data_IF_897673746474
#
_entry.id   IF_897673746474
#
_cell.length_a   1.000
_cell.length_b   1.000
_cell.length_c   1.000
_cell.angle_alpha   90.00
_cell.angle_beta   90.00
_cell.angle_gamma   90.00
#
_symmetry.space_group_name_H-M   'P 1'
#
loop_
_entity.id
_entity.type
_entity.pdbx_description
1 polymer ?
#
# COMPACT_ATOMS: atom_id res chain seq x y z
N UNK A 1 -42.70 32.19 11.90
CA UNK A 1 -42.47 31.53 10.30
C UNK A 1 -40.74 31.63 10.07
N UNK A 2 -40.34 32.81 9.97
CA UNK A 2 -38.83 33.72 10.24
C UNK A 2 -37.81 32.86 11.01
N UNK A 3 -38.48 32.93 12.51
CA UNK A 3 -37.31 32.36 13.47
C UNK A 3 -36.81 30.61 13.49
N UNK A 4 -38.10 29.80 13.07
CA UNK A 4 -38.03 28.40 12.74
C UNK A 4 -37.09 28.24 11.52
N UNK A 5 -37.35 28.82 10.71
CA UNK A 5 -36.80 28.79 9.67
C UNK A 5 -34.82 29.38 9.70
N UNK A 6 -34.51 30.38 10.90
CA UNK A 6 -33.00 30.17 11.01
C UNK A 6 -32.93 29.06 12.06
N UNK A 7 -33.49 28.66 12.74
CA UNK A 7 -32.71 27.52 13.72
C UNK A 7 -32.89 26.50 12.86
N UNK A 8 -33.42 25.94 11.87
CA UNK A 8 -33.19 25.00 10.96
C UNK A 8 -32.23 24.94 10.04
N UNK A 9 -31.43 26.21 9.77
CA UNK A 9 -30.78 26.90 8.73
C UNK A 9 -29.40 26.53 9.48
N UNK A 10 -29.09 26.81 11.25
CA UNK A 10 -28.13 26.82 12.01
C UNK A 10 -27.98 25.35 12.12
N UNK A 11 -29.31 24.15 12.65
CA UNK A 11 -28.83 22.73 12.82
C UNK A 11 -28.23 22.44 11.21
N UNK A 12 -29.02 22.75 10.34
CA UNK A 12 -28.12 22.39 8.68
C UNK A 12 -27.15 22.35 8.68
N UNK A 13 -26.78 23.73 9.03
CA UNK A 13 -25.09 23.96 8.66
C UNK A 13 -24.28 23.29 9.72
N UNK A 14 -24.53 23.14 11.08
CA UNK A 14 -24.01 22.28 11.99
C UNK A 14 -23.67 20.91 11.89
N UNK A 15 -24.90 20.07 11.34
CA UNK A 15 -24.53 18.81 10.53
C UNK A 15 -23.82 18.27 9.84
N UNK A 16 -23.27 19.57 8.49
CA UNK A 16 -22.79 19.46 7.71
C UNK A 16 -20.76 20.00 8.03
N UNK A 17 -20.86 20.75 9.18
CA UNK A 17 -19.43 20.44 9.77
C UNK A 17 -18.89 19.48 10.52
N UNK A 18 -20.17 18.32 11.28
CA UNK A 18 -19.78 17.35 11.86
C UNK A 18 -19.51 16.45 10.73
N UNK A 19 -19.54 16.63 9.58
CA UNK A 19 -20.10 15.20 8.23
C UNK A 19 -18.29 16.06 8.13
N UNK A 20 -17.85 16.73 7.80
CA UNK A 20 -16.40 17.08 7.28
C UNK A 20 -15.42 16.84 7.92
N UNK A 21 -15.81 16.54 9.22
CA UNK A 21 -14.61 16.35 10.68
C UNK A 21 -13.83 14.21 10.40
N UNK A 22 -15.08 13.86 9.73
CA UNK A 22 -15.61 12.35 9.40
C UNK A 22 -13.93 11.67 8.29
N UNK A 23 -13.44 12.60 7.31
CA UNK A 23 -12.69 12.68 6.89
C UNK A 23 -11.02 13.06 7.37
N UNK A 24 -11.00 12.14 8.67
CA UNK A 24 -9.65 11.78 9.18
C UNK A 24 -8.86 11.13 8.09
N UNK A 25 -7.57 11.73 7.75
CA UNK A 25 -6.28 11.34 7.33
C UNK A 25 -6.31 9.75 7.40
N UNK A 26 -6.05 9.14 6.27
CA UNK A 26 -6.04 8.03 5.72
C UNK A 26 -4.47 8.01 6.37
N UNK A 27 -4.11 7.49 7.64
CA UNK A 27 -2.35 6.43 8.21
C UNK A 27 -3.07 5.12 7.22
N UNK A 28 -2.26 4.80 6.20
CA UNK A 28 -2.22 3.85 5.98
C UNK A 28 -1.38 2.90 6.52
N UNK A 29 -1.79 2.40 7.71
CA UNK A 29 -1.26 1.38 8.36
C UNK A 29 -2.07 0.36 8.24
N UNK A 30 -2.46 -0.35 7.10
CA UNK A 30 -3.80 -1.38 7.26
C UNK A 30 -3.45 -2.07 7.81
N UNK A 31 -4.06 -2.13 9.39
CA UNK A 31 -3.86 -3.17 10.35
C UNK A 31 -5.40 -4.13 9.87
N UNK A 32 -4.72 -5.34 9.48
CA UNK A 32 -5.51 -6.91 8.82
C UNK A 32 -7.10 -6.41 9.90
N UNK A 33 -7.98 -7.34 9.94
CA UNK A 33 -9.20 -6.92 10.87
C UNK A 33 -9.01 -7.89 12.40
N UNK A 34 -7.75 -8.85 12.12
CA UNK A 34 -7.55 -9.27 13.56
C UNK A 34 -6.08 -8.03 14.22
N UNK A 35 -5.82 -7.85 13.84
CA UNK A 35 -4.62 -6.66 14.61
C UNK A 35 -3.47 -6.75 14.22
N UNK A 36 -2.94 -7.12 12.98
CA UNK A 36 -2.28 -7.60 12.70
C UNK A 36 -1.19 -6.74 11.45
N UNK A 37 0.11 -6.56 11.55
CA UNK A 37 0.63 -5.23 10.26
C UNK A 37 0.19 -5.96 9.27
N UNK A 38 -0.17 -5.18 7.85
CA UNK A 38 -0.22 -5.46 6.31
C UNK A 38 1.29 -4.94 6.12
N UNK A 39 1.85 -6.18 5.65
CA UNK A 39 2.76 -5.62 4.58
C UNK A 39 2.75 -5.80 2.71
N UNK A 40 2.60 -4.59 2.14
CA UNK A 40 2.44 -4.73 0.66
C UNK A 40 3.14 -4.99 0.33
N UNK A 41 3.54 -5.63 -0.61
CA UNK A 41 4.71 -6.12 -1.96
C UNK A 41 4.66 -5.95 -2.74
N UNK A 42 5.12 -4.64 -3.57
CA UNK A 42 5.23 -4.87 -5.01
C UNK A 42 5.61 -5.81 -5.99
N UNK A 43 5.72 -5.80 -6.82
CA UNK A 43 6.40 -7.02 -7.94
C UNK A 43 6.18 -7.13 -8.90
N UNK A 44 7.51 -7.71 -9.92
CA UNK A 44 7.16 -7.67 -11.49
C UNK A 44 6.02 -8.33 -11.30
N UNK A 45 5.14 -8.57 -11.69
CA UNK A 45 4.21 -9.81 -12.24
C UNK A 45 4.51 -10.70 -13.70
N UNK A 46 5.69 -10.27 -14.26
CA UNK A 46 5.80 -11.15 -15.47
C UNK A 46 7.62 -11.38 -15.88
N UNK A 47 7.73 -11.51 -14.01
CA UNK A 47 9.25 -12.09 -14.05
C UNK A 47 9.74 -13.38 -13.49
N UNK A 48 9.24 -14.55 -13.68
CA UNK A 48 9.93 -15.84 -13.29
C UNK A 48 11.08 -16.42 -13.81
N UNK A 49 11.77 -17.33 -12.81
CA UNK A 49 10.85 -18.39 -11.54
C UNK A 49 10.91 -16.73 -10.03
N UNK A 50 11.46 -15.79 -10.43
CA UNK A 50 11.46 -14.56 -8.79
C UNK A 50 10.13 -13.91 -8.59
N UNK A 51 9.55 -13.72 -9.35
CA UNK A 51 7.90 -13.24 -8.92
C UNK A 51 7.04 -13.34 -10.55
N UNK A 52 5.97 -13.99 -10.27
CA UNK A 52 5.27 -14.29 -11.30
C UNK A 52 3.50 -14.55 -11.22
N UNK A 53 2.82 -14.49 -11.99
CA UNK A 53 0.97 -14.45 -11.60
C UNK A 53 1.00 -16.00 -12.30
N UNK A 54 0.97 -16.70 -11.26
CA UNK A 54 0.59 -18.15 -11.45
C UNK A 54 -0.34 -18.55 -11.92
N UNK A 55 -0.87 -19.98 -12.14
CA UNK A 55 -2.43 -20.24 -12.88
C UNK A 55 -3.22 -20.54 -12.20
N UNK A 56 -3.21 -20.53 -11.02
CA UNK A 56 -4.24 -19.77 -10.12
C UNK A 56 -4.98 -18.69 -9.52
N UNK A 57 -4.31 -17.70 -10.38
CA UNK A 57 -4.47 -15.83 -10.37
C UNK A 57 -3.53 -15.63 -9.00
N UNK A 58 -2.92 -16.00 -8.37
CA UNK A 58 -2.33 -15.65 -7.69
C UNK A 58 -0.64 -15.05 -8.14
N UNK A 59 0.15 -14.32 -7.49
CA UNK A 59 1.18 -14.08 -7.39
C UNK A 59 1.88 -15.00 -6.82
N UNK A 60 3.29 -15.69 -6.90
CA UNK A 60 4.05 -16.99 -6.56
C UNK A 60 5.53 -16.94 -6.87
N UNK A 61 6.68 -17.13 -6.42
CA UNK A 61 8.02 -17.30 -7.31
C UNK A 61 8.68 -17.05 -5.78
N UNK A 62 9.98 -16.83 -5.93
CA UNK A 62 10.97 -17.11 -5.24
C UNK A 62 11.15 -15.83 -4.12
N UNK A 63 10.91 -14.55 -4.50
CA UNK A 63 11.11 -13.35 -3.97
C UNK A 63 9.17 -13.32 -3.14
N UNK A 64 8.57 -13.94 -3.80
CA UNK A 64 7.00 -13.37 -2.96
C UNK A 64 6.84 -14.89 -1.68
N UNK A 65 7.76 -15.87 -1.89
CA UNK A 65 8.16 -17.16 -1.04
C UNK A 65 9.21 -17.04 0.18
N UNK A 66 10.01 -15.50 0.04
CA UNK A 66 10.70 -15.40 0.69
C UNK A 66 10.17 -13.90 1.83
N UNK A 67 9.17 -13.29 0.67
CA UNK A 67 8.31 -12.28 1.72
C UNK A 67 7.66 -12.76 2.87
N UNK A 68 7.08 -14.07 2.10
CA UNK A 68 5.84 -14.46 2.91
C UNK A 68 6.64 -15.09 4.23
N UNK A 69 7.56 -15.97 4.28
CA UNK A 69 8.30 -16.45 5.47
C UNK A 69 8.91 -15.09 6.29
N UNK A 70 9.11 -13.98 5.89
CA UNK A 70 9.44 -13.16 6.87
C UNK A 70 8.50 -12.37 7.30
N UNK A 71 7.36 -12.03 6.48
CA UNK A 71 6.05 -12.12 7.07
C UNK A 71 5.50 -12.78 8.44
N UNK A 72 5.80 -14.03 7.73
CA UNK A 72 4.95 -15.02 9.26
C UNK A 72 5.97 -14.90 10.13
N UNK A 73 7.62 -14.81 10.57
CA UNK A 73 8.59 -14.33 11.60
C UNK A 73 8.01 -12.98 12.17
N UNK A 74 7.81 -12.25 11.37
CA UNK A 74 6.93 -10.76 12.00
C UNK A 74 5.74 -11.15 12.51
N UNK A 75 5.14 -11.92 12.44
CA UNK A 75 3.47 -12.07 12.91
C UNK A 75 2.75 -10.84 11.79
N UNK A 76 3.50 -10.89 10.63
CA UNK A 76 2.95 -9.67 9.97
C UNK A 76 1.87 -10.45 8.80
N UNK A 77 0.81 -9.84 7.95
CA UNK A 77 -0.11 -10.09 6.85
C UNK A 77 0.88 -9.83 5.34
N UNK A 78 1.13 -10.78 4.71
CA UNK A 78 1.68 -10.39 3.39
C UNK A 78 0.20 -9.88 2.32
N UNK A 79 0.57 -9.21 1.88
CA UNK A 79 -0.68 -8.79 0.35
C UNK A 79 1.00 -8.57 -0.91
N UNK A 80 0.88 -9.16 -1.92
CA UNK A 80 1.32 -8.70 -2.59
C UNK A 80 0.69 -8.23 -4.22
N UNK A 81 0.87 -7.19 -4.69
CA UNK A 81 0.88 -6.25 -5.54
C UNK A 81 1.59 -6.15 -6.79
N UNK A 82 0.82 -6.66 -8.24
CA UNK A 82 1.87 -6.42 -9.36
C UNK A 82 1.68 -5.32 -9.65
N UNK A 83 2.86 -4.61 -9.78
CA UNK A 83 3.22 -3.26 -10.43
C UNK A 83 3.23 -3.20 -11.56
N UNK A 84 3.33 -1.33 -12.38
CA UNK A 84 3.66 -1.64 -13.37
C UNK A 84 4.89 -1.32 -13.68
N UNK A 85 5.73 -2.14 -14.38
CA UNK A 85 7.36 -2.11 -13.87
C UNK A 85 7.87 -0.45 -14.39
N UNK A 86 7.19 0.07 -15.81
CA UNK A 86 7.94 1.08 -15.78
C UNK A 86 7.28 2.39 -14.77
N UNK A 87 6.49 1.95 -14.02
CA UNK A 87 6.10 3.02 -13.26
C UNK A 87 6.50 2.71 -11.86
N UNK A 88 7.13 1.01 -11.06
CA UNK A 88 6.79 0.89 -9.95
C UNK A 88 7.40 1.91 -8.82
N UNK A 89 8.42 2.77 -8.92
CA UNK A 89 8.88 3.72 -8.28
C UNK A 89 7.57 4.89 -8.13
N UNK A 90 6.72 5.18 -8.93
CA UNK A 90 5.98 6.24 -8.59
C UNK A 90 4.70 5.43 -8.26
N UNK A 91 4.36 4.20 -8.40
CA UNK A 91 3.29 3.55 -7.10
C UNK A 91 3.72 3.66 -5.80
N UNK A 92 5.54 3.15 -5.92
CA UNK A 92 5.84 3.16 -4.24
C UNK A 92 5.87 4.59 -3.60
N UNK A 93 6.04 5.78 -4.59
CA UNK A 93 6.26 6.92 -3.63
C UNK A 93 4.67 7.64 -3.35
N UNK A 94 3.61 7.07 -4.20
CA UNK A 94 1.94 7.26 -4.61
C UNK A 94 1.39 5.91 -2.92
N UNK A 95 2.68 5.33 -2.71
CA UNK A 95 2.20 4.41 -1.09
C UNK A 95 1.31 3.23 -2.09
N UNK A 96 1.25 2.70 -2.90
CA UNK A 96 0.35 1.74 -3.20
C UNK A 96 1.01 0.19 -2.71
N UNK A 97 2.26 0.49 -2.27
CA UNK A 97 2.73 -0.71 -1.89
C UNK A 97 3.95 -0.06 -0.54
N UNK A 98 4.33 -0.79 0.00
CA UNK A 98 5.60 -0.56 0.81
C UNK A 98 6.71 -0.36 0.56
N UNK A 99 7.29 -1.92 -0.23
CA UNK A 99 8.36 -2.13 -0.69
C UNK A 99 8.24 -2.34 -2.48
N UNK A 100 8.98 -2.09 -3.88
CA UNK A 100 9.05 -3.10 -4.65
C UNK A 100 9.79 -4.31 -4.45
N UNK A 101 9.98 -5.22 -4.85
CA UNK A 101 10.51 -6.65 -4.57
C UNK A 101 10.32 -7.42 -5.32
N UNK A 102 11.49 -7.56 -6.37
CA UNK A 102 11.56 -8.24 -7.23
C UNK A 102 13.26 -8.05 -7.85
N UNK A 103 13.43 -8.83 -9.41
CA UNK A 103 14.83 -8.46 -9.62
C UNK A 103 14.94 -7.15 -10.10
N UNK A 104 15.49 -6.37 -9.71
CA UNK A 104 15.02 -4.71 -9.72
C UNK A 104 17.04 -4.66 -9.89
N UNK A 105 17.03 -4.14 -10.92
CA UNK A 105 18.78 -3.62 -10.51
C UNK A 105 18.84 -2.14 -9.89
N UNK A 106 19.50 -2.24 -9.45
CA UNK A 106 19.73 -1.13 -8.51
C UNK A 106 21.00 -0.01 -9.10
N UNK A 107 20.23 0.89 -9.23
CA UNK A 107 20.61 2.54 -9.75
C UNK A 107 21.32 3.58 -8.92
N UNK A 108 22.27 3.91 -9.25
CA UNK A 108 22.53 5.26 -8.10
C UNK A 108 21.88 6.45 -7.67
N UNK A 109 21.02 6.71 -9.51
CA UNK A 109 20.49 7.29 -9.37
C UNK A 109 18.79 7.31 -8.22
N UNK A 110 18.64 5.67 -7.95
CA UNK A 110 17.78 5.93 -7.15
C UNK A 110 17.82 6.21 -5.38
N UNK A 111 19.64 5.91 -5.26
CA UNK A 111 19.91 6.56 -3.86
C UNK A 111 19.85 8.08 -4.12
N UNK A 112 20.04 8.62 -5.04
CA UNK A 112 19.95 9.92 -4.99
C UNK A 112 18.76 10.71 -5.05
N UNK A 113 18.04 9.69 -5.34
CA UNK A 113 16.45 10.26 -5.15
C UNK A 113 15.95 9.99 -4.06
N UNK A 114 16.40 9.81 -2.70
CA UNK A 114 16.60 8.62 -1.49
C UNK A 114 15.67 7.81 -1.55
N UNK A 115 15.55 6.78 -1.96
CA UNK A 115 15.11 5.79 -1.74
C UNK A 115 15.52 4.60 -1.07
N UNK A 116 15.25 3.72 0.04
CA UNK A 116 16.32 2.76 0.97
C UNK A 116 16.25 1.51 -0.73
N UNK A 117 17.54 1.11 -0.16
CA UNK A 117 17.63 -0.46 -1.24
C UNK A 117 18.56 -1.28 -0.35
N UNK A 118 17.99 -2.35 -0.70
CA UNK A 118 18.49 -3.85 0.12
C UNK A 118 20.10 -4.10 -0.56
N UNK A 119 20.99 -5.03 0.40
CA UNK A 119 21.72 -5.33 -0.36
C UNK A 119 21.46 -6.38 -1.61
N UNK A 120 22.46 -6.77 -2.74
CA UNK A 120 21.91 -7.02 -3.84
C UNK A 120 21.72 -9.06 -3.15
N UNK A 121 21.10 -9.35 -3.37
CA UNK A 121 21.10 -10.79 -3.34
C UNK A 121 20.80 -12.13 -4.70
#
# INVERSE_FOLDING_TARGET
MKKMTKVISLALALVMCLALCACGQKDNGDTAADGKKTFVMGVDPEYPPFSYLGDDGKYTGFDVEIAQAACDLLGWDLQVFGVNWDQKLVQLDAKECDCVWSGMTILDSMKDAGYVLSKPY
#
